data_IF_051645743836
#
_entry.id   IF_051645743836
#
_cell.length_a   1.000
_cell.length_b   1.000
_cell.length_c   1.000
_cell.angle_alpha   90.00
_cell.angle_beta   90.00
_cell.angle_gamma   90.00
#
_symmetry.space_group_name_H-M   'P 1'
#
loop_
_entity.id
_entity.type
_entity.pdbx_description
1 polymer ?
#
# COMPACT_ATOMS: atom_id res chain seq x y z
N UNK A 1 11.48 -13.87 -6.49
CA UNK A 1 11.42 -13.40 -7.47
C UNK A 1 11.85 -11.85 -7.06
N UNK A 2 12.66 -11.49 -7.90
CA UNK A 2 13.37 -10.22 -7.39
C UNK A 2 12.60 -8.69 -8.79
N UNK A 3 11.82 -8.23 -8.19
CA UNK A 3 11.22 -7.29 -8.79
C UNK A 3 12.46 -5.86 -8.95
N UNK A 4 12.92 -5.83 -9.97
CA UNK A 4 13.65 -4.55 -10.40
C UNK A 4 13.23 -3.71 -11.70
N UNK A 5 12.66 -2.35 -10.87
CA UNK A 5 11.95 -1.43 -12.16
C UNK A 5 13.07 -0.58 -12.85
N UNK A 6 13.30 -0.36 -14.06
CA UNK A 6 13.51 0.43 -14.87
C UNK A 6 13.48 1.54 -15.17
N UNK A 7 14.12 2.82 -14.42
CA UNK A 7 13.39 4.02 -14.45
C UNK A 7 13.92 4.76 -15.52
N UNK A 8 13.77 5.95 -15.87
CA UNK A 8 13.72 6.74 -17.29
C UNK A 8 15.07 7.01 -17.69
N UNK A 9 15.88 7.13 -16.98
CA UNK A 9 17.82 6.96 -17.09
C UNK A 9 17.89 5.43 -17.74
N UNK A 10 17.38 4.37 -17.38
CA UNK A 10 17.52 3.00 -18.40
C UNK A 10 18.73 2.38 -17.31
N UNK A 11 18.20 2.56 -15.29
CA UNK A 11 19.04 1.91 -14.49
C UNK A 11 18.18 1.42 -14.06
N UNK A 12 18.36 0.04 -13.12
CA UNK A 12 17.21 -0.24 -12.13
C UNK A 12 18.56 -0.64 -10.94
N UNK A 13 18.31 -0.66 -9.71
CA UNK A 13 19.10 -1.43 -8.26
C UNK A 13 18.08 -2.01 -7.50
N UNK A 14 18.09 -2.92 -7.26
CA UNK A 14 17.06 -3.78 -6.27
C UNK A 14 18.01 -4.42 -5.63
N UNK A 15 17.35 -4.98 -4.32
CA UNK A 15 18.42 -5.74 -3.42
C UNK A 15 17.59 -6.90 -2.64
N UNK A 16 18.09 -8.18 -2.43
CA UNK A 16 17.21 -9.23 -2.19
C UNK A 16 17.89 -9.63 -1.05
N UNK A 17 17.15 -10.00 0.27
CA UNK A 17 17.84 -10.76 1.07
C UNK A 17 17.11 -11.90 1.49
N UNK A 18 17.58 -12.96 2.27
CA UNK A 18 17.47 -14.61 2.69
C UNK A 18 18.80 -14.56 3.76
N UNK A 19 17.41 -15.33 4.74
CA UNK A 19 18.29 -16.05 5.53
C UNK A 19 17.69 -17.50 5.86
N UNK A 20 17.97 -18.54 6.77
CA UNK A 20 17.46 -18.89 7.12
C UNK A 20 15.72 -19.25 7.52
N UNK A 21 15.35 -18.41 7.85
CA UNK A 21 14.05 -18.27 8.24
C UNK A 21 13.59 -18.45 9.96
N UNK A 22 14.88 -18.34 10.51
CA UNK A 22 14.63 -18.85 11.78
C UNK A 22 15.86 -18.49 12.62
N UNK A 23 16.10 -17.96 13.93
CA UNK A 23 16.93 -17.82 14.87
C UNK A 23 17.86 -16.94 14.27
N UNK A 24 18.82 -16.25 14.95
CA UNK A 24 19.52 -14.85 15.22
C UNK A 24 20.91 -14.98 14.33
N UNK A 25 20.88 -15.93 13.92
CA UNK A 25 21.95 -16.19 12.76
C UNK A 25 22.86 -15.01 11.82
N UNK A 26 21.47 -14.46 11.54
CA UNK A 26 21.51 -12.85 10.46
C UNK A 26 22.50 -12.05 11.12
N UNK A 27 22.40 -12.01 12.63
CA UNK A 27 23.24 -11.06 13.31
C UNK A 27 25.21 -11.39 13.20
N UNK A 28 25.34 -12.72 12.90
CA UNK A 28 26.61 -13.03 12.65
C UNK A 28 27.06 -13.34 11.41
N UNK A 29 26.05 -12.88 10.46
CA UNK A 29 26.47 -12.24 8.77
C UNK A 29 25.39 -13.84 8.13
N UNK A 30 24.79 -14.93 9.13
CA UNK A 30 23.97 -16.28 8.39
C UNK A 30 23.17 -15.53 7.34
N UNK A 31 23.31 -15.04 6.19
CA UNK A 31 22.66 -14.08 5.73
C UNK A 31 23.21 -14.15 4.18
N UNK A 32 22.44 -13.92 2.45
CA UNK A 32 22.44 -13.23 1.98
C UNK A 32 21.79 -12.47 1.26
N UNK A 33 22.52 -11.45 1.44
CA UNK A 33 21.95 -9.98 0.52
C UNK A 33 22.85 -10.03 -1.06
N UNK A 34 21.94 -9.63 -1.59
CA UNK A 34 22.10 -9.55 -3.26
C UNK A 34 21.72 -8.46 -3.68
N UNK A 35 22.70 -7.32 -4.23
CA UNK A 35 22.33 -6.54 -4.88
C UNK A 35 22.54 -6.48 -6.81
N UNK A 36 21.44 -6.57 -6.88
CA UNK A 36 20.85 -6.82 -8.33
C UNK A 36 21.24 -5.34 -9.12
N UNK A 37 21.38 -5.13 -10.34
CA UNK A 37 21.09 -3.83 -11.13
C UNK A 37 21.16 -4.48 -12.37
N UNK A 38 20.00 -3.60 -12.71
CA UNK A 38 19.52 -3.57 -14.20
C UNK A 38 19.78 -2.40 -15.22
N UNK A 39 20.66 -2.63 -16.29
CA UNK A 39 20.98 -1.49 -16.78
C UNK A 39 20.49 -1.39 -18.62
N UNK A 40 19.75 -0.71 -18.89
CA UNK A 40 19.22 -0.63 -20.75
C UNK A 40 19.86 -0.17 -21.46
N UNK A 41 20.96 -1.18 -22.37
CA UNK A 41 21.90 -0.08 -23.06
C UNK A 41 21.05 -0.47 -24.68
N UNK A 42 20.78 0.39 -25.41
CA UNK A 42 20.52 0.19 -26.67
C UNK A 42 18.96 -0.35 -26.63
N UNK A 43 18.49 -1.88 -27.28
CA UNK A 43 17.88 -2.33 -27.21
C UNK A 43 17.83 -3.97 -26.19
N UNK A 44 18.66 -3.65 -25.52
CA UNK A 44 19.27 -4.99 -24.58
C UNK A 44 19.23 -4.57 -22.70
N UNK A 45 18.11 -5.06 -21.83
CA UNK A 45 18.10 -4.83 -20.65
C UNK A 45 19.37 -6.15 -19.49
N UNK A 46 20.37 -5.64 -19.51
CA UNK A 46 21.45 -6.37 -18.60
C UNK A 46 21.04 -6.43 -16.89
N UNK A 47 20.44 -7.96 -16.70
CA UNK A 47 20.69 -7.75 -15.48
C UNK A 47 21.64 -8.58 -14.35
N UNK A 48 22.49 -8.18 -13.53
CA UNK A 48 23.78 -8.37 -13.18
C UNK A 48 23.90 -8.39 -11.59
N UNK A 49 24.72 -9.04 -10.68
CA UNK A 49 24.86 -8.89 -9.48
C UNK A 49 25.80 -7.79 -9.36
N UNK A 50 25.92 -6.77 -8.32
CA UNK A 50 26.20 -5.88 -8.36
C UNK A 50 27.58 -5.98 -6.75
N UNK A 51 26.58 -6.31 -5.67
CA UNK A 51 27.41 -6.93 -4.41
C UNK A 51 26.54 -7.64 -3.94
N UNK A 52 27.44 -8.61 -3.56
CA UNK A 52 27.17 -9.96 -2.30
C UNK A 52 27.53 -10.05 -0.94
N UNK A 53 26.78 -9.93 0.11
CA UNK A 53 27.00 -10.02 1.53
C UNK A 53 26.31 -11.24 1.84
N UNK A 54 27.12 -11.14 3.46
CA UNK A 54 26.56 -12.74 4.25
C UNK A 54 27.40 -13.80 3.75
N UNK A 55 27.04 -15.03 4.88
CA UNK A 55 28.36 -16.04 4.13
C UNK A 55 27.16 -17.53 4.38
N UNK A 56 25.47 -16.70 4.01
CA UNK A 56 24.87 -17.90 3.62
C UNK A 56 25.05 -18.30 2.10
N UNK A 57 25.31 -19.36 1.76
CA UNK A 57 25.11 -19.94 0.30
C UNK A 57 24.47 -20.22 -0.45
N UNK A 58 24.76 -19.00 -1.56
CA UNK A 58 23.96 -19.04 -2.72
C UNK A 58 22.88 -20.12 -3.43
N UNK A 59 21.85 -20.44 -3.01
CA UNK A 59 21.36 -21.71 -4.24
C UNK A 59 21.50 -21.90 -5.42
N UNK A 60 21.71 -22.89 -6.12
CA UNK A 60 21.66 -23.24 -7.62
C UNK A 60 19.68 -22.90 -7.84
N UNK A 61 19.19 -22.07 -8.33
CA UNK A 61 17.76 -21.45 -9.05
C UNK A 61 17.71 -20.74 -10.32
N UNK A 62 16.69 -21.44 -10.67
CA UNK A 62 16.08 -20.48 -12.06
C UNK A 62 15.63 -19.01 -11.04
N UNK A 63 16.26 -17.90 -11.68
CA UNK A 63 16.33 -16.67 -11.94
C UNK A 63 15.17 -16.30 -12.77
N UNK A 64 13.40 -15.96 -12.93
CA UNK A 64 12.85 -15.18 -13.38
C UNK A 64 12.94 -13.37 -13.40
N UNK A 65 12.99 -12.88 -14.58
CA UNK A 65 12.79 -11.59 -14.75
C UNK A 65 12.19 -11.05 -15.66
N UNK A 66 11.12 -10.22 -14.86
CA UNK A 66 10.11 -9.50 -15.81
C UNK A 66 10.16 -7.90 -15.94
N UNK A 67 10.36 -7.64 -17.44
CA UNK A 67 11.04 -6.16 -17.53
C UNK A 67 9.28 -5.62 -17.88
N UNK A 68 9.00 -4.66 -17.46
CA UNK A 68 7.36 -3.74 -16.91
C UNK A 68 7.72 -2.83 -18.71
N UNK A 69 6.96 -3.15 -19.62
CA UNK A 69 6.54 -2.13 -20.68
C UNK A 69 5.66 -0.82 -20.36
N UNK A 70 4.67 -0.96 -19.44
CA UNK A 70 3.55 -0.12 -19.42
C UNK A 70 1.91 -0.64 -19.81
N UNK A 71 1.33 0.07 -19.07
CA UNK A 71 0.06 -0.41 -19.32
C UNK A 71 -0.17 -2.19 -19.26
N UNK A 72 0.51 -2.51 -17.88
CA UNK A 72 0.07 -3.98 -17.78
C UNK A 72 0.73 -5.12 -18.67
N UNK A 73 1.99 -4.35 -19.72
CA UNK A 73 2.57 -5.25 -20.42
C UNK A 73 4.11 -5.81 -19.91
N UNK A 74 4.39 -7.22 -20.28
CA UNK A 74 5.88 -7.01 -19.23
C UNK A 74 6.20 -8.59 -20.60
N UNK A 75 8.28 -8.05 -20.45
CA UNK A 75 8.58 -9.25 -21.01
C UNK A 75 9.39 -10.40 -20.47
N UNK A 76 8.99 -11.57 -20.30
CA UNK A 76 9.69 -12.34 -19.51
C UNK A 76 10.83 -13.27 -20.11
N UNK A 77 12.03 -13.45 -18.63
CA UNK A 77 12.91 -13.55 -19.17
C UNK A 77 13.52 -14.48 -17.92
N UNK A 78 14.08 -16.00 -18.25
CA UNK A 78 14.63 -16.49 -17.65
C UNK A 78 16.28 -16.92 -17.06
N UNK A 79 16.72 -17.19 -16.62
CA UNK A 79 18.74 -17.99 -16.58
C UNK A 79 19.00 -17.93 -14.86
N UNK A 80 19.84 -18.41 -14.45
CA UNK A 80 20.57 -18.97 -13.55
C UNK A 80 20.87 -17.81 -12.70
N UNK A 81 20.15 -17.90 -10.90
CA UNK A 81 20.40 -17.04 -10.22
C UNK A 81 22.17 -17.13 -9.99
N UNK A 82 22.71 -15.82 -10.00
CA UNK A 82 24.34 -15.23 -9.93
C UNK A 82 24.71 -15.19 -11.48
N UNK A 83 24.40 -15.50 -12.39
CA UNK A 83 25.03 -15.05 -13.50
C UNK A 83 24.22 -13.48 -14.21
N UNK A 84 24.63 -13.35 -14.98
CA UNK A 84 24.43 -12.07 -16.30
C UNK A 84 23.18 -12.54 -17.19
N UNK A 85 22.39 -12.01 -17.09
CA UNK A 85 20.94 -12.44 -17.68
C UNK A 85 20.33 -11.09 -19.02
N UNK A 86 20.59 -11.45 -19.95
CA UNK A 86 20.47 -10.63 -20.99
C UNK A 86 18.28 -10.82 -21.23
N UNK A 87 17.89 -9.74 -21.52
CA UNK A 87 16.27 -9.30 -21.59
C UNK A 87 16.54 -8.27 -22.96
N UNK A 88 16.02 -9.09 -24.62
CA UNK A 88 15.89 -8.46 -25.60
C UNK A 88 14.80 -7.62 -25.32
N UNK A 89 14.71 -5.78 -25.35
CA UNK A 89 13.51 -5.13 -25.69
C UNK A 89 12.82 -5.32 -27.26
N UNK A 90 11.52 -5.31 -26.71
CA UNK A 90 10.21 -5.25 -27.89
C UNK A 90 10.77 -4.03 -29.15
N UNK A 91 10.16 -4.20 -29.98
CA UNK A 91 10.07 -2.79 -30.32
C UNK A 91 8.95 -1.99 -30.19
N UNK A 92 9.26 -0.70 -30.39
CA UNK A 92 7.98 0.36 -30.49
C UNK A 92 6.70 -0.22 -30.64
N UNK A 93 6.64 -0.91 -32.00
CA UNK A 93 4.83 -1.27 -32.54
C UNK A 93 5.06 -2.28 -31.82
N UNK A 94 5.80 -3.37 -31.43
CA UNK A 94 5.74 -4.38 -30.51
C UNK A 94 5.23 -4.49 -29.18
N UNK A 95 5.78 -3.26 -28.34
CA UNK A 95 5.27 -2.87 -27.29
C UNK A 95 4.36 -2.06 -26.99
N UNK A 96 3.19 -0.90 -28.19
CA UNK A 96 2.51 -0.56 -28.15
C UNK A 96 1.82 -1.29 -28.11
N UNK A 97 1.70 -2.80 -29.48
CA UNK A 97 0.75 -3.92 -29.21
C UNK A 97 0.48 -4.70 -27.99
N UNK A 98 1.57 -5.07 -27.15
CA UNK A 98 1.45 -5.63 -25.70
C UNK A 98 0.57 -4.98 -24.85
N UNK A 99 1.02 -3.77 -24.92
CA UNK A 99 0.36 -2.52 -23.98
C UNK A 99 -1.23 -2.67 -24.57
N UNK A 100 -1.87 -2.49 -25.10
CA UNK A 100 -3.11 -2.61 -25.80
C UNK A 100 -4.04 -3.98 -25.46
N UNK A 101 -3.16 -4.95 -25.76
CA UNK A 101 -3.91 -6.42 -25.69
C UNK A 101 -3.89 -5.88 -24.06
N UNK A 102 -2.38 -6.15 -23.14
CA UNK A 102 -2.79 -5.97 -21.37
C UNK A 102 -3.43 -5.24 -21.05
N UNK A 103 -3.86 -3.74 -21.63
CA UNK A 103 -4.94 -2.71 -20.84
C UNK A 103 -6.55 -3.75 -21.60
N UNK A 104 -6.47 -4.56 -22.76
CA UNK A 104 -7.91 -4.75 -23.29
C UNK A 104 -8.05 -6.11 -21.91
N UNK A 105 -7.30 -6.74 -21.51
CA UNK A 105 -7.27 -8.00 -20.84
C UNK A 105 -7.69 -7.27 -19.52
N UNK A 106 -6.89 -6.36 -18.88
CA UNK A 106 -6.82 -5.75 -17.36
C UNK A 106 -8.22 -5.46 -17.33
N UNK A 107 -8.97 -4.71 -18.57
CA UNK A 107 -10.48 -3.73 -18.42
C UNK A 107 -11.37 -4.76 -18.37
N UNK A 108 -11.37 -6.34 -19.21
CA UNK A 108 -12.31 -7.42 -19.62
C UNK A 108 -11.76 -8.33 -18.00
N UNK A 109 -11.19 -7.89 -17.18
CA UNK A 109 -10.99 -8.73 -15.57
C UNK A 109 -11.23 -7.89 -15.17
N UNK A 110 -11.65 -6.76 -15.21
CA UNK A 110 -12.15 -5.62 -13.92
C UNK A 110 -13.53 -5.12 -14.14
N UNK A 111 -13.99 -5.78 -15.72
CA UNK A 111 -15.65 -5.98 -15.71
C UNK A 111 -16.24 -6.99 -15.45
N UNK A 112 -15.12 -8.38 -15.35
CA UNK A 112 -15.93 -9.69 -15.02
C UNK A 112 -15.55 -9.87 -13.29
N UNK A 113 -14.89 -9.38 -12.66
CA UNK A 113 -14.45 -9.07 -11.32
C UNK A 113 -15.78 -9.31 -10.33
N UNK A 114 -16.32 -10.53 -9.46
CA UNK A 114 -17.15 -10.53 -8.70
C UNK A 114 -17.34 -8.98 -7.76
N UNK A 115 -18.00 -8.47 -7.79
CA UNK A 115 -17.72 -7.45 -6.73
C UNK A 115 -18.37 -7.85 -5.14
N UNK A 116 -18.09 -7.31 -3.79
CA UNK A 116 -18.48 -7.43 -3.03
C UNK A 116 -19.88 -6.93 -3.02
N UNK A 117 -20.67 -8.16 -2.39
CA UNK A 117 -22.51 -7.51 -2.64
C UNK A 117 -22.79 -6.67 -1.62
N UNK A 118 -22.87 -5.61 -1.94
CA UNK A 118 -23.80 -4.81 -1.04
C UNK A 118 -24.52 -5.36 0.29
N UNK A 119 -23.96 -5.47 1.55
CA UNK A 119 -25.20 -6.01 2.38
C UNK A 119 -25.86 -4.99 2.63
N UNK A 120 -26.92 -5.69 2.42
CA UNK A 120 -28.48 -4.74 2.87
C UNK A 120 -28.12 -4.94 4.23
N UNK A 121 -28.65 -3.50 4.86
CA UNK A 121 -28.22 -3.16 6.38
C UNK A 121 -28.95 -4.43 7.13
N UNK A 122 -28.78 -5.28 7.83
CA UNK A 122 -29.56 -6.62 8.73
C UNK A 122 -30.43 -5.90 9.48
N UNK A 123 -31.68 -5.87 9.29
CA UNK A 123 -32.60 -4.94 9.88
C UNK A 123 -32.52 -5.62 11.22
N UNK A 124 -32.73 -4.56 12.21
CA UNK A 124 -31.45 -4.45 13.40
C UNK A 124 -32.57 -5.63 14.49
N UNK A 125 -31.62 -6.47 15.21
CA UNK A 125 -32.28 -7.07 16.10
C UNK A 125 -32.88 -6.77 17.05
N UNK A 126 -33.73 -6.72 17.46
CA UNK A 126 -35.25 -6.44 17.99
C UNK A 126 -34.67 -6.81 19.62
N UNK A 127 -33.78 -5.59 20.41
CA UNK A 127 -33.19 -6.35 21.69
C UNK A 127 -32.08 -5.09 22.64
N UNK A 128 -33.11 -4.40 22.95
CA UNK A 128 -32.48 -3.39 23.74
C UNK A 128 -30.99 -2.70 23.17
N UNK A 129 -31.36 -1.25 22.65
CA UNK A 129 -30.22 -0.56 21.73
C UNK A 129 -29.31 -0.67 23.16
N UNK A 130 -28.73 -0.83 23.24
CA UNK A 130 -27.46 -0.28 24.02
C UNK A 130 -27.34 1.17 23.77
N UNK A 131 -26.85 2.35 24.48
CA UNK A 131 -26.83 3.45 24.30
C UNK A 131 -24.95 3.41 23.34
N UNK A 132 -25.37 3.45 21.60
CA UNK A 132 -23.88 3.33 21.28
C UNK A 132 -22.89 4.72 21.04
N UNK A 133 -22.16 4.56 22.71
CA UNK A 133 -21.50 5.97 22.89
C UNK A 133 -20.12 5.70 22.32
N UNK A 134 -19.38 6.60 21.57
CA UNK A 134 -17.93 6.57 21.21
C UNK A 134 -17.45 6.50 22.58
N UNK A 135 -16.16 5.80 22.23
CA UNK A 135 -15.86 5.56 23.25
C UNK A 135 -13.78 6.25 23.43
N UNK A 136 -13.61 6.83 24.28
CA UNK A 136 -12.28 7.73 24.31
C UNK A 136 -11.09 6.97 25.07
N UNK A 137 -9.89 6.81 24.33
CA UNK A 137 -8.57 6.57 24.30
C UNK A 137 -7.83 7.05 24.80
N UNK A 138 -6.94 7.46 25.94
CA UNK A 138 -5.86 8.50 26.35
C UNK A 138 -4.91 7.58 26.13
N UNK A 139 -3.66 8.21 26.26
CA UNK A 139 -2.00 8.10 26.51
C UNK A 139 -1.94 8.96 27.35
N UNK A 140 -0.56 9.60 27.24
CA UNK A 140 -0.06 10.87 27.49
C UNK A 140 0.67 11.78 26.97
N UNK A 141 0.32 11.04 25.65
CA UNK A 141 0.70 12.16 24.15
C UNK A 141 -0.48 12.53 23.32
N UNK A 142 -1.71 11.50 23.06
CA UNK A 142 -2.61 11.15 22.20
C UNK A 142 -4.11 11.16 23.25
N UNK A 143 -5.61 11.83 22.67
CA UNK A 143 -6.45 11.42 22.95
C UNK A 143 -6.96 11.34 21.33
N UNK A 144 -7.27 9.85 21.43
CA UNK A 144 -8.30 9.48 20.85
C UNK A 144 -10.48 9.30 21.14
N UNK A 145 -11.31 9.58 19.89
CA UNK A 145 -12.27 9.04 19.97
C UNK A 145 -12.87 7.87 19.17
N UNK A 146 -12.98 6.60 19.49
CA UNK A 146 -13.19 6.09 18.89
C UNK A 146 -14.70 5.02 18.59
N UNK A 147 -15.40 4.64 17.27
CA UNK A 147 -16.87 4.10 17.55
C UNK A 147 -16.41 2.16 17.29
N UNK A 148 -16.29 1.87 18.47
CA UNK A 148 -16.51 0.47 18.39
C UNK A 148 -16.92 -0.34 17.57
N UNK A 149 -18.45 -0.35 17.06
CA UNK A 149 -19.24 -0.68 16.56
C UNK A 149 -19.20 -0.57 15.14
N UNK A 150 -18.49 0.35 14.54
CA UNK A 150 -18.18 0.44 13.04
C UNK A 150 -16.50 0.42 12.95
N UNK A 151 -16.37 -0.71 12.95
CA UNK A 151 -14.68 -1.43 12.90
C UNK A 151 -13.78 -0.48 13.65
N UNK A 152 -14.15 0.51 14.77
CA UNK A 152 -13.29 0.74 15.81
C UNK A 152 -12.95 2.03 14.66
N UNK A 153 -13.44 2.72 13.86
CA UNK A 153 -13.74 4.26 13.65
C UNK A 153 -13.18 5.10 14.25
N UNK A 154 -11.70 5.85 13.82
CA UNK A 154 -11.41 6.99 14.58
C UNK A 154 -12.02 7.79 14.22
N UNK A 155 -12.88 9.01 14.99
CA UNK A 155 -13.71 10.51 14.82
C UNK A 155 -13.04 11.41 15.74
N UNK A 156 -11.74 11.24 16.47
CA UNK A 156 -11.20 12.41 16.90
C UNK A 156 -9.74 11.93 17.24
N UNK A 157 -8.98 12.90 16.69
CA UNK A 157 -7.24 12.96 17.05
C UNK A 157 -6.70 13.78 17.43
N UNK A 158 -6.65 14.09 18.86
CA UNK A 158 -6.16 15.36 19.53
C UNK A 158 -4.34 15.18 20.23
N UNK A 159 -3.43 15.66 19.95
CA UNK A 159 -2.57 15.78 20.53
C UNK A 159 -2.24 16.78 21.28
N UNK A 160 -2.11 15.53 22.69
CA UNK A 160 -2.28 16.94 24.24
C UNK A 160 -1.51 17.40 24.23
N UNK A 161 0.01 17.43 24.08
CA UNK A 161 1.24 18.22 24.50
C UNK A 161 0.99 19.73 23.69
N UNK A 162 0.05 19.61 22.38
CA UNK A 162 0.23 20.64 21.67
C UNK A 162 -0.96 21.27 21.61
N UNK A 163 -1.99 20.71 22.45
CA UNK A 163 -3.40 20.99 22.08
C UNK A 163 -4.10 20.94 20.72
N UNK A 164 -3.38 20.23 19.83
CA UNK A 164 -3.74 20.44 18.83
C UNK A 164 -4.77 18.86 18.23
N UNK A 165 -5.87 19.41 17.61
CA UNK A 165 -6.52 18.54 17.13
C UNK A 165 -6.84 18.16 15.67
N UNK A 166 -5.65 17.27 15.05
CA UNK A 166 -5.86 16.82 14.09
C UNK A 166 -6.42 16.47 12.96
N UNK A 167 -7.54 15.44 13.66
CA UNK A 167 -8.89 14.69 13.09
C UNK A 167 -10.08 15.70 13.88
N UNK A 168 -10.99 15.79 13.34
CA UNK A 168 -12.88 15.72 14.22
C UNK A 168 -13.64 15.05 12.83
N UNK A 169 -14.30 14.77 13.17
CA UNK A 169 -15.69 14.08 12.57
C UNK A 169 -16.90 13.51 13.42
N UNK A 170 -17.93 12.89 12.79
CA UNK A 170 -18.93 12.53 13.30
C UNK A 170 -18.95 11.08 12.80
N UNK A 171 -19.58 10.21 13.68
CA UNK A 171 -19.77 9.09 13.66
C UNK A 171 -20.69 8.65 12.00
N UNK A 172 -21.11 9.30 11.61
CA UNK A 172 -22.12 9.18 10.05
C UNK A 172 -20.91 9.69 8.83
N UNK A 173 -20.00 10.62 9.37
CA UNK A 173 -19.33 11.27 8.06
C UNK A 173 -18.24 11.82 8.41
N UNK A 174 -17.10 11.76 8.10
CA UNK A 174 -15.55 11.74 7.82
C UNK A 174 -14.88 11.32 8.93
N UNK A 175 -13.06 11.60 8.66
CA UNK A 175 -12.64 11.19 10.28
C UNK A 175 -11.68 9.83 9.39
N UNK A 176 -11.29 8.99 10.51
CA UNK A 176 -10.84 7.92 9.67
C UNK A 176 -11.53 6.69 9.40
N UNK A 177 -11.37 6.09 7.99
CA UNK A 177 -12.23 5.53 7.61
C UNK A 177 -11.31 4.62 6.97
N UNK A 178 -11.84 3.26 6.83
CA UNK A 178 -11.44 1.96 6.45
C UNK A 178 -12.18 1.31 5.50
N UNK A 179 -11.87 0.99 3.72
CA UNK A 179 -12.41 0.31 3.28
C UNK A 179 -11.92 -1.10 2.39
N UNK A 180 -12.87 -1.59 1.71
CA UNK A 180 -12.01 -3.09 1.60
C UNK A 180 -12.34 -3.21 -0.14
N UNK A 181 -12.70 -2.15 -0.81
CA UNK A 181 -12.83 -1.99 -2.32
C UNK A 181 -12.06 -0.86 -3.14
N UNK A 182 -12.18 -0.74 -4.22
CA UNK A 182 -11.18 0.03 -5.12
C UNK A 182 -12.21 1.31 -5.17
N UNK A 183 -13.60 1.18 -5.19
CA UNK A 183 -14.64 2.23 -5.37
C UNK A 183 -15.18 3.01 -4.11
N UNK A 184 -15.08 4.67 -4.89
CA UNK A 184 -16.10 5.13 -4.08
C UNK A 184 -16.61 4.76 -2.83
N UNK A 185 -16.60 4.92 -1.47
CA UNK A 185 -17.69 4.60 -0.60
C UNK A 185 -18.00 2.81 -0.42
N UNK A 186 -16.78 1.57 -0.96
CA UNK A 186 -16.89 0.38 -0.68
C UNK A 186 -17.28 0.21 1.10
N UNK A 187 -17.60 -1.65 0.99
CA UNK A 187 -17.64 -1.90 2.78
C UNK A 187 -17.05 -1.55 2.79
N UNK A 188 -16.83 -1.65 4.42
CA UNK A 188 -15.86 -1.34 5.51
C UNK A 188 -16.19 -0.46 6.84
N UNK A 189 -16.54 0.90 5.48
CA UNK A 189 -17.00 1.99 6.47
C UNK A 189 -17.87 2.38 7.23
N UNK A 190 -18.72 1.74 7.62
CA UNK A 190 -20.38 1.88 7.83
C UNK A 190 -20.79 0.57 8.88
N UNK A 191 -20.28 -0.40 8.62
CA UNK A 191 -20.74 -1.73 8.95
C UNK A 191 -19.77 -2.13 10.01
N UNK A 192 -20.39 -3.39 10.77
CA UNK A 192 -19.44 -4.20 11.87
C UNK A 192 -18.92 -5.00 10.98
N UNK A 193 -17.64 -5.11 10.93
CA UNK A 193 -16.97 -6.30 10.48
C UNK A 193 -17.75 -7.27 10.42
N UNK A 194 -18.68 -8.07 9.63
CA UNK A 194 -18.78 -9.47 9.39
C UNK A 194 -18.29 -10.38 8.70
N UNK A 195 -18.07 -11.75 9.15
CA UNK A 195 -17.97 -12.37 7.74
C UNK A 195 -18.66 -12.99 7.02
N UNK A 196 -19.54 -12.46 5.71
CA UNK A 196 -20.10 -12.64 4.74
C UNK A 196 -20.26 -13.76 3.47
N UNK A 197 -18.55 -14.54 3.89
CA UNK A 197 -18.25 -15.34 2.84
C UNK A 197 -17.56 -15.88 3.70
N UNK A 198 -17.14 -17.12 2.83
CA UNK A 198 -16.17 -18.34 3.14
C UNK A 198 -16.16 -18.83 2.06
N UNK A 199 -15.11 -19.05 0.69
CA UNK A 199 -15.06 -20.07 -0.49
C UNK A 199 -14.56 -21.09 -0.05
N UNK A 200 -15.00 -21.72 0.31
CA UNK A 200 -14.87 -23.08 0.37
C UNK A 200 -14.44 -24.06 -1.23
N UNK A 201 -13.08 -24.56 -1.01
CA UNK A 201 -12.37 -25.00 -2.59
C UNK A 201 -13.01 -26.21 -2.46
N UNK A 202 -14.47 -26.11 -3.20
CA UNK A 202 -14.84 -27.29 -4.18
C UNK A 202 -13.91 -27.72 -5.30
N UNK A 203 -13.47 -29.27 -5.43
CA UNK A 203 -13.07 -29.38 -6.37
C UNK A 203 -13.85 -29.14 -7.82
N UNK A 204 -13.74 -28.74 -8.73
CA UNK A 204 -14.27 -28.33 -10.05
C UNK A 204 -14.94 -27.01 -11.05
N UNK A 205 -14.93 -25.89 -9.83
CA UNK A 205 -15.56 -24.82 -10.09
C UNK A 205 -14.44 -23.66 -10.78
N UNK A 206 -14.71 -22.68 -11.95
CA UNK A 206 -13.69 -21.98 -11.65
C UNK A 206 -13.54 -21.06 -10.93
N UNK A 207 -12.24 -20.80 -10.18
CA UNK A 207 -11.98 -19.66 -9.22
C UNK A 207 -12.23 -18.14 -9.58
N UNK A 208 -13.42 -18.12 -8.73
CA UNK A 208 -14.10 -16.73 -8.98
C UNK A 208 -13.66 -16.10 -8.06
N UNK A 209 -12.21 -15.71 -8.19
CA UNK A 209 -11.14 -14.78 -7.47
C UNK A 209 -11.84 -13.35 -6.81
N UNK A 210 -12.40 -13.32 -5.64
CA UNK A 210 -12.96 -11.87 -5.16
C UNK A 210 -11.72 -11.24 -4.67
N UNK A 211 -11.58 -10.13 -5.51
CA UNK A 211 -10.54 -9.19 -5.31
C UNK A 211 -10.92 -8.48 -4.24
N UNK A 212 -9.25 -8.20 -3.20
CA UNK A 212 -10.11 -7.23 -1.96
C UNK A 212 -8.78 -6.07 -1.89
N UNK A 213 -9.41 -4.47 -1.77
CA UNK A 213 -7.93 -3.69 -1.31
C UNK A 213 -8.47 -3.02 -0.42
N UNK A 214 -7.64 -2.65 0.37
CA UNK A 214 -7.34 -2.37 2.15
C UNK A 214 -7.20 -1.29 1.64
N UNK A 215 -8.11 -0.09 2.49
CA UNK A 215 -7.35 1.37 2.18
C UNK A 215 -8.46 1.75 3.58
N UNK A 216 -6.94 2.69 3.62
CA UNK A 216 -7.11 3.86 4.87
C UNK A 216 -7.25 5.40 4.55
N UNK A 217 -8.35 5.97 4.93
CA UNK A 217 -9.12 7.00 4.58
C UNK A 217 -9.20 8.06 5.56
N UNK A 218 -8.03 7.88 6.05
CA UNK A 218 -7.95 9.52 6.94
C UNK A 218 -7.87 11.34 6.31
N UNK A 219 -9.37 11.64 7.05
CA UNK A 219 -9.43 13.14 6.47
C UNK A 219 -9.19 13.96 7.84
N UNK A 220 -7.65 14.85 7.73
CA UNK A 220 -7.26 15.77 8.93
C UNK A 220 -8.07 16.99 8.48
N UNK A 221 -8.13 17.53 9.68
CA UNK A 221 -8.89 19.35 9.09
C UNK A 221 -7.57 20.32 9.41
N UNK A 222 -7.18 21.30 8.38
CA UNK A 222 -6.31 21.84 8.60
C UNK A 222 -6.82 23.34 9.05
N UNK A 223 -6.12 23.55 9.82
CA UNK A 223 -6.43 24.80 10.93
C UNK A 223 -5.83 26.05 10.44
N UNK A 224 -4.90 26.07 9.56
CA UNK A 224 -4.54 27.19 8.38
C UNK A 224 -4.00 27.00 6.96
N UNK A 225 -5.16 26.23 6.74
CA UNK A 225 -4.91 25.58 5.01
C UNK A 225 -4.04 26.22 4.26
N UNK A 226 -3.70 27.77 4.19
CA UNK A 226 -2.52 28.37 3.59
C UNK A 226 -1.20 28.29 4.04
N UNK A 227 -1.07 27.71 4.79
CA UNK A 227 0.35 28.08 5.35
C UNK A 227 0.36 26.31 6.15
N UNK A 228 -0.56 25.40 5.25
CA UNK A 228 -0.24 23.64 5.56
C UNK A 228 0.47 23.49 4.04
N UNK A 229 1.35 22.58 4.26
CA UNK A 229 1.76 21.52 3.32
C UNK A 229 2.00 20.51 3.36
N UNK A 230 1.66 19.40 2.38
CA UNK A 230 2.55 18.17 2.77
C UNK A 230 4.08 17.78 2.67
N UNK A 231 5.09 17.36 3.51
CA UNK A 231 5.87 16.71 3.06
C UNK A 231 6.29 15.44 2.65
N UNK A 232 6.92 14.87 1.73
CA UNK A 232 7.12 13.60 1.29
C UNK A 232 8.37 13.43 0.36
N UNK A 233 8.96 12.28 0.50
CA UNK A 233 9.95 12.24 -0.57
C UNK A 233 9.81 11.19 -1.87
N UNK A 234 9.32 12.40 -2.83
CA UNK A 234 9.64 11.57 -3.98
C UNK A 234 10.45 11.16 -4.39
N UNK A 235 10.37 9.93 -5.39
CA UNK A 235 12.08 9.91 -6.29
C UNK A 235 12.07 10.60 -7.45
N UNK A 236 11.29 11.26 -7.93
CA UNK A 236 11.16 12.04 -9.35
C UNK A 236 11.05 13.57 -9.62
N UNK A 237 10.31 14.33 -8.38
CA UNK A 237 10.59 15.43 -8.39
C UNK A 237 9.62 15.54 -8.90
N UNK A 238 8.24 15.51 -9.05
CA UNK A 238 7.15 15.45 -10.21
C UNK A 238 5.75 15.54 -9.22
N UNK A 239 4.79 16.02 -9.87
CA UNK A 239 3.59 16.14 -9.28
C UNK A 239 2.47 15.02 -9.98
N UNK A 240 2.69 13.66 -9.55
CA UNK A 240 1.74 12.93 -9.38
C UNK A 240 1.62 11.74 -8.47
N UNK A 241 0.53 10.88 -8.32
CA UNK A 241 0.21 9.55 -7.49
C UNK A 241 1.69 9.11 -6.81
N UNK A 242 1.28 9.34 -5.37
CA UNK A 242 2.78 8.96 -4.67
C UNK A 242 3.14 8.00 -4.37
N UNK A 243 3.84 7.15 -4.89
CA UNK A 243 4.72 6.35 -4.61
C UNK A 243 5.01 6.23 -3.33
N UNK A 244 4.91 5.29 -2.58
CA UNK A 244 5.89 5.35 -0.77
C UNK A 244 6.98 4.17 -0.98
N UNK A 245 8.15 5.44 -1.41
CA UNK A 245 9.27 4.92 -1.69
C UNK A 245 10.36 5.05 0.00
N UNK A 246 9.79 5.82 0.84
CA UNK A 246 10.02 6.19 1.42
C UNK A 246 9.16 5.56 3.40
N UNK A 247 8.31 5.48 2.63
CA UNK A 247 7.01 4.94 3.85
C UNK A 247 6.97 6.02 5.24
N UNK A 248 6.66 7.07 4.55
CA UNK A 248 6.30 8.51 5.67
C UNK A 248 6.34 9.44 4.96
N UNK A 249 5.41 9.94 5.15
CA UNK A 249 4.78 11.52 5.06
C UNK A 249 4.86 12.34 6.05
N UNK A 250 4.24 13.57 6.00
CA UNK A 250 4.30 14.78 7.42
C UNK A 250 3.62 15.95 6.61
N UNK A 251 2.46 16.43 7.29
CA UNK A 251 1.90 17.19 6.95
C UNK A 251 2.06 18.00 8.31
N UNK A 252 2.34 19.34 7.67
CA UNK A 252 3.12 20.41 7.99
C UNK A 252 1.79 21.63 8.16
N UNK A 253 1.92 22.19 9.44
CA UNK A 253 1.11 23.68 9.46
C UNK A 253 2.54 24.34 10.48
N UNK A 254 2.64 25.62 9.24
CA UNK A 254 4.07 26.23 10.11
C UNK A 254 3.27 27.31 10.81
N UNK A 255 1.97 27.84 10.88
CA UNK A 255 1.76 28.44 12.21
C UNK A 255 1.97 28.04 13.24
N UNK A 256 1.14 26.52 13.51
CA UNK A 256 1.82 25.95 14.56
C UNK A 256 3.43 25.83 14.87
N UNK A 257 4.36 25.35 13.66
CA UNK A 257 5.04 24.72 13.87
C UNK A 257 4.96 23.53 14.31
N UNK A 258 4.51 22.50 13.63
CA UNK A 258 4.21 21.42 14.08
C UNK A 258 4.24 20.65 12.87
N UNK A 259 4.32 19.21 12.52
CA UNK A 259 4.45 18.66 11.77
C UNK A 259 3.53 17.31 12.05
N UNK A 260 2.59 16.65 11.49
CA UNK A 260 1.86 15.26 11.69
C UNK A 260 2.50 14.44 10.53
N UNK A 261 3.66 13.37 11.41
CA UNK A 261 4.60 12.31 10.69
C UNK A 261 3.34 11.07 10.45
N UNK A 262 3.14 10.41 9.23
CA UNK A 262 2.45 9.11 9.22
C UNK A 262 3.94 8.42 8.44
N UNK A 263 3.95 7.06 9.27
CA UNK A 263 5.56 6.44 8.91
C UNK A 263 4.41 4.90 8.92
N UNK A 264 4.69 3.79 7.82
CA UNK A 264 3.62 3.33 7.20
C UNK A 264 4.91 2.13 6.45
N UNK A 265 4.69 0.59 6.47
CA UNK A 265 4.79 -0.36 6.66
C UNK A 265 4.84 -0.46 4.74
N UNK A 266 6.36 -0.18 3.90
CA UNK A 266 6.23 -0.51 2.40
C UNK A 266 5.63 -1.61 1.56
N UNK A 267 5.67 -2.71 2.68
CA UNK A 267 5.56 -4.08 2.07
C UNK A 267 4.04 -4.40 1.82
N UNK A 268 3.02 -3.38 2.20
CA UNK A 268 1.95 -3.20 2.85
C UNK A 268 1.27 -2.22 1.99
N UNK A 269 1.60 -1.19 1.55
CA UNK A 269 1.28 0.02 1.01
C UNK A 269 1.82 -0.45 -0.43
N UNK A 270 0.21 -0.29 -1.60
CA UNK A 270 0.81 -0.41 -3.01
C UNK A 270 1.02 0.68 -3.23
N UNK A 271 0.28 1.62 -2.93
CA UNK A 271 -0.30 2.98 -3.54
C UNK A 271 -0.59 3.93 -2.60
N UNK A 272 -0.62 4.88 -2.64
CA UNK A 272 -0.62 6.68 -1.33
C UNK A 272 -1.53 7.79 -2.26
N UNK A 273 -2.46 8.02 -1.97
CA UNK A 273 -3.42 9.19 -2.71
C UNK A 273 -3.34 10.54 -1.91
N UNK A 274 -3.26 11.85 -2.58
CA UNK A 274 -3.44 12.96 -1.42
C UNK A 274 -4.83 13.48 -2.04
N UNK A 275 -5.43 13.64 -1.25
CA UNK A 275 -6.72 14.79 -1.79
C UNK A 275 -6.85 16.28 -0.81
N UNK A 276 -6.57 17.38 -1.27
CA UNK A 276 -6.59 18.06 -0.83
C UNK A 276 -8.17 18.96 -0.91
N UNK A 277 -8.68 18.98 0.09
CA UNK A 277 -9.67 19.77 0.32
C UNK A 277 -9.58 21.46 0.50
N UNK A 278 -11.35 22.11 0.48
CA UNK A 278 -11.31 23.22 1.24
C UNK A 278 -11.30 23.29 3.01
N UNK A 279 -10.31 23.47 2.93
CA UNK A 279 -9.60 23.47 4.59
C UNK A 279 -9.76 21.62 5.01
N UNK A 280 -9.48 20.77 4.40
CA UNK A 280 -9.38 19.10 4.52
C UNK A 280 -8.14 18.83 3.74
N UNK A 281 -7.56 17.37 4.51
CA UNK A 281 -6.65 16.82 3.74
C UNK A 281 -6.88 15.84 4.31
N UNK A 282 -6.51 14.70 3.07
CA UNK A 282 -6.67 13.36 2.77
C UNK A 282 -5.41 12.63 2.60
N UNK A 283 -4.93 11.57 3.85
CA UNK A 283 -3.54 11.07 3.28
C UNK A 283 -4.05 9.62 3.22
N UNK A 284 -4.48 9.28 2.03
CA UNK A 284 -5.04 7.47 2.00
C UNK A 284 -3.04 6.86 1.49
N UNK A 285 -3.90 5.50 2.04
CA UNK A 285 -2.64 4.07 2.02
C UNK A 285 -3.76 3.24 1.50
N UNK A 286 -3.05 2.24 0.75
CA UNK A 286 -3.58 1.72 -0.13
C UNK A 286 -2.89 0.33 -0.81
N UNK A 287 -3.68 -0.81 0.25
CA UNK A 287 -2.85 -1.92 -0.14
C UNK A 287 -3.32 -2.38 -2.17
N UNK A 288 -2.34 -3.25 -1.76
CA UNK A 288 -2.50 -4.08 -3.15
C UNK A 288 -4.50 -4.78 -3.45
N UNK A 289 -4.63 -4.57 -4.59
CA UNK A 289 -6.06 -4.84 -5.18
C UNK A 289 -5.67 -6.56 -5.75
N UNK A 290 -5.92 -7.53 -4.23
CA UNK A 290 -5.70 -8.86 -4.72
C UNK A 290 -6.36 -9.95 -3.85
N UNK A 291 -6.41 -11.24 -4.38
CA UNK A 291 -7.21 -12.45 -3.85
C UNK A 291 -6.37 -12.23 -2.49
N UNK A 292 -7.21 -12.53 -1.08
CA UNK A 292 -7.01 -13.32 0.36
C UNK A 292 -7.47 -14.03 0.79
N UNK A 293 -6.52 -14.65 1.18
CA UNK A 293 -6.69 -16.10 2.20
C UNK A 293 -6.25 -15.84 3.42
N UNK A 294 -6.93 -16.80 4.19
CA UNK A 294 -6.03 -16.65 6.12
C UNK A 294 -4.42 -16.71 6.01
N UNK A 295 -3.65 -17.41 5.14
CA UNK A 295 -2.49 -17.51 4.73
C UNK A 295 -1.89 -15.85 4.22
N UNK A 296 -2.57 -15.34 3.00
CA UNK A 296 -2.33 -14.08 2.77
C UNK A 296 -3.00 -12.55 3.19
N UNK A 297 -3.18 -12.35 4.12
CA UNK A 297 -4.22 -11.53 4.67
C UNK A 297 -3.53 -10.30 3.84
N UNK A 298 -4.38 -9.37 3.92
CA UNK A 298 -4.30 -7.91 3.32
C UNK A 298 -3.71 -7.30 5.11
N UNK A 299 -3.23 -6.71 5.11
CA UNK A 299 -2.57 -5.16 6.16
C UNK A 299 -2.31 -3.96 6.07
N UNK A 300 -2.67 -3.22 6.51
CA UNK A 300 -1.71 -1.42 6.53
C UNK A 300 -1.40 -1.29 7.78
N UNK A 301 -0.19 -1.26 7.67
CA UNK A 301 0.51 -0.71 9.61
C UNK A 301 1.10 0.30 9.48
N UNK A 302 0.52 1.29 9.97
CA UNK A 302 1.10 2.89 10.23
C UNK A 302 0.71 3.10 11.29
N UNK A 303 2.05 4.46 11.57
CA UNK A 303 2.14 5.06 12.63
C UNK A 303 1.86 6.37 12.68
N UNK A 304 1.29 7.06 13.70
CA UNK A 304 1.55 8.79 14.06
C UNK A 304 2.55 8.92 14.79
N UNK A 305 2.79 10.37 14.57
CA UNK A 305 4.16 10.99 15.51
C UNK A 305 3.63 12.97 15.18
N UNK A 306 4.15 13.59 16.31
CA UNK A 306 4.25 14.98 16.02
C UNK A 306 5.47 15.49 16.22
N UNK A 307 5.58 16.24 15.36
CA UNK A 307 7.20 16.70 15.66
C UNK A 307 7.24 17.94 15.66
N UNK A 308 8.04 18.83 16.44
CA UNK A 308 7.91 20.21 15.98
C UNK A 308 8.94 20.90 14.73
N UNK A 309 8.46 21.01 13.71
CA UNK A 309 9.43 21.64 12.92
C UNK A 309 9.85 23.01 13.06
N UNK A 310 11.48 23.15 12.54
CA UNK A 310 12.72 24.13 12.91
C UNK A 310 12.33 25.33 11.65
#
# INVERSE_FOLDING_TARGET
>A
MVTSHIFGDGKAKGVHFEDDGDGYEFTRGGYLLTTYVAELESSVVTVRISKTEGSLKRPKRRLHVQVLLGGFAMVDSWGTDGEILQVMMPSEDEVSSLVSVSEKQYNIRMESAKRIPEVEKVSGHKGSELSRSPIELKSAVWALKVVPWIGGRIISMEHLPSGTQWLHSRVDVNGYEEFSGTEYRSAGCSEQYAVIEKNLVQAGERESLMLVCLRVHPMFTLLHPTESYVLFTSVDGSKHEVRPESGEWMLVDRCLGLGLVNRFNLSEVYKCFIHWGHGTLNLELWSENRPVSKQSPLRISHEYEVRGIS
#
